data_IF_015653276865
#
_entry.id   IF_015653276865
#
_cell.length_a   1.000
_cell.length_b   1.000
_cell.length_c   1.000
_cell.angle_alpha   90.00
_cell.angle_beta   90.00
_cell.angle_gamma   90.00
#
_symmetry.space_group_name_H-M   'P 1'
#
loop_
_entity.id
_entity.type
_entity.pdbx_description
1 polymer ?
#
# COMPACT_ATOMS: atom_id res chain seq x y z
N UNK A 1 -18.63 5.37 -13.46
CA UNK A 1 -18.43 4.08 -13.50
C UNK A 1 -17.25 3.15 -14.90
N UNK A 2 -15.85 3.16 -14.25
CA UNK A 2 -15.07 2.28 -15.32
C UNK A 2 -15.72 0.95 -15.14
N UNK A 3 -15.68 0.01 -16.35
CA UNK A 3 -16.49 -1.10 -16.83
C UNK A 3 -15.31 -1.92 -15.83
N UNK A 4 -15.62 -3.27 -15.63
CA UNK A 4 -14.85 -4.60 -15.18
C UNK A 4 -13.60 -4.73 -16.28
N UNK A 5 -14.09 -5.04 -17.66
CA UNK A 5 -12.75 -4.56 -18.53
C UNK A 5 -11.78 -3.28 -18.53
N UNK A 6 -11.89 -2.55 -18.28
CA UNK A 6 -11.38 -1.16 -17.77
C UNK A 6 -10.30 -1.27 -16.66
N UNK A 7 -11.28 -1.79 -15.34
CA UNK A 7 -10.42 -1.97 -14.39
C UNK A 7 -9.44 -3.22 -14.44
N UNK A 8 -9.88 -4.10 -15.51
CA UNK A 8 -8.75 -5.21 -16.16
C UNK A 8 -7.64 -4.82 -17.20
N UNK A 9 -7.96 -3.50 -18.10
CA UNK A 9 -7.10 -2.65 -18.76
C UNK A 9 -6.09 -1.75 -18.26
N UNK A 10 -6.30 -1.45 -16.80
CA UNK A 10 -5.37 -0.52 -15.92
C UNK A 10 -3.91 -2.18 -15.36
N UNK A 11 -3.64 -1.94 -16.88
CA UNK A 11 -2.50 -2.92 -15.87
C UNK A 11 -1.22 -2.52 -15.16
N UNK A 12 -1.51 -0.84 -15.02
CA UNK A 12 -0.53 -0.37 -13.89
C UNK A 12 -0.76 0.96 -13.10
N UNK A 13 -0.13 1.30 -12.16
CA UNK A 13 -0.55 3.02 -11.44
C UNK A 13 0.89 3.35 -12.17
N UNK A 14 0.66 4.82 -13.36
CA UNK A 14 1.54 5.88 -13.45
C UNK A 14 1.68 6.91 -12.24
N UNK A 15 3.17 6.42 -11.68
CA UNK A 15 4.14 7.71 -10.83
C UNK A 15 4.49 8.36 -11.43
N UNK A 16 4.90 9.25 -10.91
CA UNK A 16 6.30 10.76 -11.22
C UNK A 16 7.16 10.34 -10.10
N UNK A 17 9.04 10.31 -10.81
CA UNK A 17 9.46 10.19 -9.98
C UNK A 17 10.65 11.49 -10.86
N UNK A 18 11.43 12.45 -10.29
CA UNK A 18 12.01 13.39 -10.55
C UNK A 18 11.18 14.33 -12.10
N UNK A 19 10.08 14.23 -12.25
CA UNK A 19 9.00 14.61 -12.98
C UNK A 19 9.17 13.53 -14.57
N UNK A 20 10.06 12.32 -14.12
CA UNK A 20 9.64 11.45 -15.18
C UNK A 20 8.46 10.34 -14.95
N UNK A 21 7.77 9.93 -15.72
CA UNK A 21 6.39 9.22 -15.82
C UNK A 21 7.18 7.88 -15.54
N UNK A 22 6.76 6.76 -14.50
CA UNK A 22 7.21 5.28 -14.60
C UNK A 22 6.14 4.74 -14.47
N UNK A 23 5.60 3.77 -14.70
CA UNK A 23 4.92 2.85 -14.75
C UNK A 23 5.14 1.39 -13.39
N UNK A 24 4.15 1.73 -12.63
CA UNK A 24 4.74 0.60 -11.22
C UNK A 24 3.47 -0.34 -11.99
N UNK A 25 4.08 -1.63 -11.62
CA UNK A 25 3.32 -2.34 -11.81
C UNK A 25 1.56 -3.06 -10.89
N UNK A 26 0.96 -3.61 -11.21
CA UNK A 26 -0.23 -4.40 -10.21
C UNK A 26 0.36 -5.03 -9.03
N UNK A 27 -0.07 -4.92 -8.30
CA UNK A 27 0.32 -6.03 -6.89
C UNK A 27 0.15 -7.52 -7.04
N UNK A 28 0.82 -7.68 -6.80
CA UNK A 28 0.67 -10.07 -7.08
C UNK A 28 1.17 -10.78 -6.01
N UNK A 29 0.64 -11.85 -5.55
CA UNK A 29 0.45 -12.97 -4.54
C UNK A 29 2.36 -12.76 -3.96
N UNK A 30 3.40 -12.77 -5.30
CA UNK A 30 4.48 -12.73 -4.93
C UNK A 30 4.71 -11.18 -3.49
N UNK A 31 4.16 -10.65 -4.10
CA UNK A 31 4.35 -9.09 -3.27
C UNK A 31 3.84 -8.91 -1.80
N UNK A 32 2.98 -10.07 -1.42
CA UNK A 32 2.71 -10.41 -0.23
C UNK A 32 3.12 -10.85 0.55
N UNK A 33 4.03 -11.82 0.10
CA UNK A 33 5.75 -13.06 1.01
C UNK A 33 6.46 -11.73 0.78
N UNK A 34 6.83 -10.64 0.19
CA UNK A 34 8.15 -9.67 0.09
C UNK A 34 7.63 -8.61 1.11
N UNK A 35 6.22 -8.48 1.71
CA UNK A 35 5.75 -7.29 2.41
C UNK A 35 5.35 -8.18 4.02
N UNK A 36 5.48 -9.46 4.10
CA UNK A 36 5.21 -9.91 5.05
C UNK A 36 6.48 -10.15 5.82
N UNK A 37 7.98 -10.21 5.30
CA UNK A 37 9.14 -10.12 5.40
C UNK A 37 9.19 -9.09 6.21
N UNK A 38 9.04 -7.64 5.59
CA UNK A 38 9.42 -6.15 5.64
C UNK A 38 8.40 -6.69 7.69
N UNK A 39 7.13 -7.09 7.40
CA UNK A 39 6.61 -6.71 8.92
C UNK A 39 7.41 -7.74 9.81
N UNK A 40 7.42 -9.33 9.37
CA UNK A 40 8.62 -10.27 10.11
C UNK A 40 9.67 -9.37 10.75
N UNK A 41 10.53 -8.57 10.14
CA UNK A 41 11.80 -7.81 10.84
C UNK A 41 11.15 -7.13 11.53
N UNK A 42 10.62 -5.86 11.51
CA UNK A 42 10.38 -4.58 12.11
C UNK A 42 9.28 -5.00 13.36
N UNK A 43 8.31 -6.06 13.26
CA UNK A 43 7.78 -6.89 14.46
C UNK A 43 6.33 -6.73 14.50
N UNK A 44 5.75 -6.98 15.30
CA UNK A 44 4.26 -6.88 15.91
C UNK A 44 3.25 -5.77 15.45
N UNK A 45 4.06 -4.37 15.96
CA UNK A 45 3.51 -3.14 15.94
C UNK A 45 3.06 -3.00 14.58
N UNK A 46 4.22 -2.89 13.72
CA UNK A 46 3.77 -2.67 12.44
C UNK A 46 2.69 -3.32 11.73
N UNK A 47 2.72 -4.76 12.16
CA UNK A 47 1.33 -5.25 11.40
C UNK A 47 -0.08 -4.77 12.17
N UNK A 48 0.33 -4.11 13.11
CA UNK A 48 -1.29 -3.47 13.96
C UNK A 48 -1.35 -2.03 13.25
N UNK A 49 -0.30 -1.22 12.93
CA UNK A 49 -0.43 -0.07 12.32
C UNK A 49 -0.84 -0.24 10.94
N UNK A 50 -0.25 -1.25 9.91
CA UNK A 50 -1.13 -1.60 8.87
C UNK A 50 -2.41 -2.20 8.73
N UNK A 51 -3.04 -2.75 9.82
CA UNK A 51 -4.26 -3.41 9.71
C UNK A 51 -5.26 -2.47 9.83
N UNK A 52 -4.93 -1.45 11.42
CA UNK A 52 -5.60 -0.47 11.33
C UNK A 52 -5.87 0.31 10.32
N UNK A 53 -5.05 1.32 9.12
CA UNK A 53 -4.81 1.69 8.22
C UNK A 53 -5.71 0.93 7.16
N UNK A 54 -5.66 -0.33 6.97
CA UNK A 54 -6.39 -0.86 6.04
C UNK A 54 -7.82 -0.56 6.04
N UNK A 55 -8.31 -0.76 7.77
CA UNK A 55 -9.69 -1.19 7.85
C UNK A 55 -10.17 0.63 7.90
N UNK A 56 -9.38 1.41 8.56
CA UNK A 56 -9.70 3.26 7.98
C UNK A 56 -9.96 3.33 6.87
N UNK A 57 -8.90 3.31 5.89
CA UNK A 57 -9.07 3.05 4.77
C UNK A 57 -10.38 2.62 3.71
N UNK A 58 -11.03 1.40 4.15
CA UNK A 58 -12.33 1.09 3.98
C UNK A 58 -13.36 1.64 4.57
N UNK A 59 -13.23 2.03 5.47
CA UNK A 59 -14.58 2.82 6.08
C UNK A 59 -14.42 4.51 5.30
N UNK A 60 -13.04 4.98 5.03
CA UNK A 60 -13.54 6.36 4.44
C UNK A 60 -13.69 5.70 2.72
N UNK A 61 -13.36 5.04 1.95
CA UNK A 61 -13.92 4.17 1.01
C UNK A 61 -15.81 4.23 1.15
N UNK A 62 -16.16 3.56 1.93
CA UNK A 62 -17.60 3.22 2.07
C UNK A 62 -18.32 4.66 2.09
N UNK A 63 -17.95 6.01 3.08
CA UNK A 63 -18.24 6.87 3.28
C UNK A 63 -18.51 7.61 1.86
N UNK A 64 -17.16 7.61 1.08
CA UNK A 64 -17.26 8.31 -0.09
C UNK A 64 -18.33 7.77 -1.26
N UNK A 65 -18.49 6.41 -1.33
CA UNK A 65 -19.05 6.00 -1.90
C UNK A 65 -20.80 6.56 -1.92
N UNK A 66 -20.77 6.55 -0.21
CA UNK A 66 -22.29 6.75 0.30
C UNK A 66 -22.75 8.37 -0.42
N UNK A 67 -21.41 9.39 -0.13
CA UNK A 67 -21.52 10.40 -0.20
C UNK A 67 -21.98 11.11 -1.45
N UNK A 68 -21.29 10.27 -3.12
CA UNK A 68 -21.74 10.60 -3.89
C UNK A 68 -22.76 10.26 -4.55
N UNK A 69 -23.48 8.85 -3.64
CA UNK A 69 -24.86 9.29 -4.17
C UNK A 69 -25.69 10.36 -4.00
N UNK A 70 -25.55 11.03 -3.41
CA UNK A 70 -26.42 11.84 -2.53
C UNK A 70 -25.55 13.51 -3.21
N UNK A 71 -26.40 14.37 -4.13
CA UNK A 71 -26.01 15.65 -4.27
C UNK A 71 -26.03 16.61 -3.43
N UNK A 72 -26.56 16.68 -2.56
CA UNK A 72 -26.63 17.85 -1.33
C UNK A 72 -25.21 17.89 -0.46
N UNK A 73 -24.90 17.37 -0.90
CA UNK A 73 -23.50 16.97 0.42
C UNK A 73 -21.78 17.26 0.26
N UNK A 74 -21.91 18.21 -1.21
CA UNK A 74 -20.41 18.51 -1.57
C UNK A 74 -19.09 18.63 -0.37
N UNK A 75 -20.49 19.33 0.89
CA UNK A 75 -19.05 20.04 1.42
C UNK A 75 -18.42 18.83 2.71
N UNK A 76 -19.51 17.90 2.84
CA UNK A 76 -18.99 16.54 3.64
C UNK A 76 -18.44 15.86 2.39
N UNK A 77 -18.25 15.90 1.60
CA UNK A 77 -17.46 14.77 0.39
C UNK A 77 -15.83 15.05 0.51
N UNK A 78 -16.21 16.72 0.33
CA UNK A 78 -14.40 17.43 0.40
C UNK A 78 -13.88 17.57 1.71
N UNK A 79 -14.74 16.52 3.02
CA UNK A 79 -14.20 16.85 4.42
C UNK A 79 -13.81 15.32 4.35
N UNK A 80 -14.32 14.17 3.71
CA UNK A 80 -14.17 12.98 3.15
C UNK A 80 -13.21 12.40 2.63
N UNK A 81 -12.55 13.52 1.52
CA UNK A 81 -11.55 13.41 1.13
C UNK A 81 -10.47 13.96 2.03
N UNK A 82 -10.59 15.10 2.46
CA UNK A 82 -9.48 15.32 3.53
C UNK A 82 -9.16 14.28 4.66
N UNK A 83 -10.07 13.50 4.85
CA UNK A 83 -9.67 12.51 6.12
C UNK A 83 -9.08 11.58 5.04
N UNK A 84 -9.08 11.37 3.64
CA UNK A 84 -8.47 10.36 2.65
C UNK A 84 -7.25 10.32 2.97
N UNK A 85 -7.28 11.61 2.31
CA UNK A 85 -5.15 12.11 2.40
C UNK A 85 -4.81 12.43 3.29
N UNK A 86 -5.22 12.28 4.46
CA UNK A 86 -4.29 12.61 5.73
C UNK A 86 -4.15 11.05 6.48
N UNK A 87 -5.09 10.62 6.02
CA UNK A 87 -4.58 9.07 6.37
C UNK A 87 -3.81 8.55 5.36
N UNK A 88 -3.58 8.55 4.00
CA UNK A 88 -2.53 8.23 3.04
C UNK A 88 -1.14 8.84 3.57
N UNK A 89 -0.83 9.88 3.83
CA UNK A 89 -0.25 10.64 4.22
C UNK A 89 0.70 10.19 5.90
N UNK A 90 0.06 9.43 6.75
CA UNK A 90 0.07 8.88 8.24
C UNK A 90 0.86 7.49 7.93
N UNK A 91 0.37 6.67 6.81
CA UNK A 91 0.56 5.56 6.14
C UNK A 91 1.93 5.42 5.19
N UNK A 92 2.23 6.87 4.55
CA UNK A 92 3.77 6.67 4.32
C UNK A 92 4.39 7.04 4.98
N UNK A 93 3.87 8.17 6.00
CA UNK A 93 5.45 7.93 7.51
C UNK A 93 5.42 6.75 8.17
N UNK A 94 4.34 6.55 8.08
CA UNK A 94 4.47 4.86 8.93
C UNK A 94 5.31 4.10 7.76
N UNK A 95 5.30 3.92 6.99
CA UNK A 95 6.18 2.84 5.99
C UNK A 95 7.58 3.50 5.54
N UNK A 96 7.95 4.76 5.64
CA UNK A 96 8.95 5.60 6.10
C UNK A 96 9.60 4.98 7.13
N UNK A 97 9.05 5.20 7.97
CA UNK A 97 10.19 5.27 9.81
C UNK A 97 10.51 3.50 9.65
N UNK A 98 9.61 2.62 8.91
CA UNK A 98 10.11 1.17 9.06
C UNK A 98 11.66 1.26 7.87
N UNK A 99 11.66 2.31 6.86
CA UNK A 99 12.67 1.73 6.12
C UNK A 99 14.28 1.57 6.63
N UNK A 100 14.72 2.03 7.62
CA UNK A 100 15.77 1.88 8.35
C UNK A 100 16.42 0.72 8.36
N UNK A 101 14.93 0.10 9.43
CA UNK A 101 15.61 -1.67 9.73
C UNK A 101 15.14 -2.75 8.63
N UNK A 102 14.85 -2.66 7.48
CA UNK A 102 14.47 -3.66 6.38
C UNK A 102 14.75 -2.81 4.91
N UNK A 103 15.71 -2.28 5.00
CA UNK A 103 16.19 -0.92 3.75
C UNK A 103 16.00 -1.68 2.29
N UNK A 104 16.68 -3.07 2.90
CA UNK A 104 16.98 -4.28 1.99
C UNK A 104 15.89 -4.82 1.10
N UNK A 105 14.60 -5.10 1.98
CA UNK A 105 13.27 -5.93 1.77
C UNK A 105 12.65 -4.47 1.20
N UNK A 106 12.85 -3.64 1.34
CA UNK A 106 12.09 -2.57 1.10
C UNK A 106 12.18 -2.19 -0.74
N UNK A 107 13.83 -1.62 -0.61
CA UNK A 107 14.39 -1.82 -2.12
C UNK A 107 13.96 -3.13 -3.07
N UNK A 108 13.99 -3.90 -2.50
CA UNK A 108 13.64 -5.77 -3.04
C UNK A 108 11.84 -5.53 -3.82
N UNK A 109 11.39 -4.95 -2.68
CA UNK A 109 9.57 -4.52 -3.29
C UNK A 109 9.63 -3.71 -4.27
N UNK A 110 10.06 -2.47 -3.69
CA UNK A 110 9.74 -1.49 -4.41
C UNK A 110 10.66 -1.60 -6.02
N UNK A 111 11.95 -2.13 -6.04
CA UNK A 111 12.27 -2.01 -7.28
C UNK A 111 11.01 -2.99 -8.45
N UNK A 112 10.90 -4.24 -7.91
CA UNK A 112 10.01 -5.35 -8.65
C UNK A 112 9.04 -4.49 -8.58
N UNK A 113 7.95 -3.34 -7.90
CA UNK A 113 6.54 -2.77 -8.00
C UNK A 113 7.47 -1.81 -9.87
N UNK A 114 8.46 -1.67 -9.36
CA UNK A 114 8.96 -0.53 -10.92
C UNK A 114 9.53 -1.26 -12.12
N UNK A 115 9.59 -2.99 -11.83
CA UNK A 115 10.38 -3.66 -13.16
C UNK A 115 11.49 -3.54 -13.30
N UNK A 116 12.39 -2.78 -12.56
CA UNK A 116 13.73 -2.51 -12.77
C UNK A 116 14.76 -3.45 -11.63
N UNK A 117 15.92 -3.36 -11.59
CA UNK A 117 16.87 -4.13 -10.74
C UNK A 117 16.92 -3.35 -9.55
N UNK A 118 17.28 -3.91 -8.90
CA UNK A 118 17.44 -3.29 -7.69
C UNK A 118 18.76 -2.78 -7.43
N UNK A 119 19.39 -2.70 -8.22
CA UNK A 119 20.50 -1.89 -8.72
C UNK A 119 20.51 -0.39 -9.06
N UNK A 120 19.50 -0.22 -9.72
CA UNK A 120 18.78 0.84 -10.44
C UNK A 120 18.07 1.45 -9.95
N UNK A 121 17.20 0.95 -8.90
CA UNK A 121 16.46 1.46 -7.77
C UNK A 121 17.08 2.29 -6.75
N UNK A 122 18.07 1.40 -6.20
CA UNK A 122 19.20 2.04 -4.97
C UNK A 122 20.23 3.27 -5.62
N UNK A 123 19.83 3.60 -7.40
CA UNK A 123 20.63 5.29 -8.11
C UNK A 123 19.53 6.28 -7.82
N UNK A 124 18.01 5.64 -7.50
CA UNK A 124 16.72 6.48 -7.59
C UNK A 124 17.00 7.70 -6.66
N UNK A 125 16.80 8.80 -6.81
CA UNK A 125 16.53 9.80 -5.53
C UNK A 125 15.65 9.29 -4.51
N UNK A 126 15.73 10.13 -3.21
CA UNK A 126 15.00 9.59 -2.38
C UNK A 126 13.32 9.56 -2.30
N UNK A 127 12.55 10.68 -3.47
CA UNK A 127 11.57 10.70 -3.29
C UNK A 127 10.77 9.80 -4.02
N UNK A 128 11.68 9.04 -4.87
CA UNK A 128 11.37 7.77 -5.51
C UNK A 128 10.89 6.28 -4.60
N UNK A 129 11.17 6.43 -2.99
CA UNK A 129 10.55 5.69 -2.18
C UNK A 129 8.64 6.13 -1.71
N UNK A 130 8.96 7.64 -1.37
CA UNK A 130 7.29 8.11 -1.63
C UNK A 130 6.75 7.76 -2.82
N UNK A 131 6.78 8.18 -4.10
CA UNK A 131 5.98 8.02 -4.96
C UNK A 131 6.01 6.67 -5.17
N UNK A 132 6.48 5.68 -4.93
CA UNK A 132 6.15 4.09 -5.03
C UNK A 132 5.21 3.51 -4.04
N UNK A 133 5.11 4.71 -2.75
CA UNK A 133 4.12 4.55 -1.68
C UNK A 133 2.83 4.91 -1.86
N UNK A 134 3.00 5.99 -2.46
CA UNK A 134 1.65 6.80 -3.18
C UNK A 134 1.32 6.32 -4.32
N UNK A 135 1.44 5.87 -5.06
CA UNK A 135 1.35 4.57 -5.74
C UNK A 135 0.72 3.59 -5.67
N UNK A 136 1.40 3.16 -4.32
CA UNK A 136 0.15 1.78 -3.52
C UNK A 136 -1.11 2.39 -3.33
N UNK A 137 -1.36 3.88 -2.59
CA UNK A 137 -2.36 4.04 -2.30
C UNK A 137 -3.44 4.31 -2.75
N UNK A 138 -3.10 4.75 -4.17
CA UNK A 138 -4.17 4.39 -5.10
C UNK A 138 -3.93 3.21 -6.03
N UNK A 139 -3.42 2.20 -6.04
CA UNK A 139 -3.42 0.90 -6.45
C UNK A 139 -5.18 0.69 -5.91
N UNK A 140 -5.41 0.11 -6.73
CA UNK A 140 -6.74 -0.76 -7.15
C UNK A 140 -7.14 -2.17 -6.21
N UNK A 141 -5.82 -3.24 -6.08
CA UNK A 141 -5.94 -3.79 -5.24
C UNK A 141 -4.58 -4.19 -4.27
N UNK A 142 -4.89 -3.03 -3.32
CA UNK A 142 -4.19 -2.35 -2.13
C UNK A 142 -4.87 -3.01 -1.58
N UNK A 143 -6.07 -3.47 -1.65
CA UNK A 143 -7.00 -3.71 -0.26
C UNK A 143 -7.22 -5.23 -0.43
N UNK A 144 -6.95 -5.76 -1.15
CA UNK A 144 -6.99 -7.35 -1.57
C UNK A 144 -5.92 -7.61 -1.11
N UNK A 145 -4.73 -6.91 -1.65
CA UNK A 145 -2.87 -7.35 -1.14
C UNK A 145 -3.28 -7.35 0.79
N UNK A 146 -3.18 -6.09 1.42
CA UNK A 146 -3.68 -5.68 2.97
C UNK A 146 -4.31 -7.07 3.18
N UNK A 147 -5.54 -7.62 2.62
CA UNK A 147 -6.40 -8.73 3.48
C UNK A 147 -5.74 -10.43 3.37
N UNK A 148 -4.95 -9.94 2.42
CA UNK A 148 -3.80 -11.43 1.68
C UNK A 148 -2.81 -11.57 2.80
N UNK A 149 -1.77 -10.46 3.18
CA UNK A 149 -0.78 -10.19 3.89
C UNK A 149 -1.44 -10.65 5.17
N UNK A 150 -2.77 -10.29 5.72
CA UNK A 150 -3.46 -10.17 7.10
C UNK A 150 -3.99 -11.91 7.42
N UNK A 151 -3.97 -12.53 6.21
CA UNK A 151 -4.14 -13.71 6.14
C UNK A 151 -3.07 -14.69 6.40
N UNK A 152 -2.18 -14.10 5.76
CA UNK A 152 -0.79 -14.80 6.25
C UNK A 152 -0.07 -14.80 7.06
N UNK A 153 -0.10 -13.79 7.95
CA UNK A 153 0.89 -13.12 9.45
C UNK A 153 -0.18 -14.25 9.78
N UNK A 154 -1.41 -14.16 10.15
CA UNK A 154 -2.22 -14.74 11.12
C UNK A 154 -2.02 -16.25 10.83
N UNK A 155 -1.70 -16.90 9.87
CA UNK A 155 -1.32 -18.32 9.92
C UNK A 155 0.50 -18.39 10.35
N UNK A 156 1.24 -17.38 10.15
CA UNK A 156 2.27 -17.69 11.18
C UNK A 156 2.31 -17.27 12.28
N UNK A 157 1.54 -16.38 12.62
CA UNK A 157 1.63 -16.23 14.74
C UNK A 157 0.71 -17.45 14.92
N UNK A 158 -0.08 -18.05 14.36
CA UNK A 158 -0.50 -19.49 14.83
C UNK A 158 -0.01 -20.77 14.73
N UNK A 159 1.42 -20.47 14.22
CA UNK A 159 2.61 -21.58 13.77
C UNK A 159 3.55 -20.91 15.09
N UNK A 160 4.09 -19.63 15.09
CA UNK A 160 5.08 -19.32 15.91
C UNK A 160 4.70 -19.55 17.52
N UNK A 161 3.18 -19.43 17.91
CA UNK A 161 2.62 -19.75 19.10
C UNK A 161 2.29 -20.91 19.59
N UNK A 162 2.63 -22.37 18.50
CA UNK A 162 2.25 -24.00 19.12
C UNK A 162 4.36 -24.29 19.04
N UNK A 163 5.54 -23.62 18.50
CA UNK A 163 6.32 -24.31 18.62
C UNK A 163 6.98 -23.58 20.05
N UNK A 164 6.03 -22.30 20.85
CA UNK A 164 6.72 -22.23 22.59
C UNK A 164 5.87 -23.14 23.17
N UNK A 165 5.12 -24.22 23.10
CA UNK A 165 4.42 -25.62 23.80
C UNK A 165 5.21 -26.52 23.82
#
# INVERSE_FOLDING_TARGET
>A
MTTMLEKMMHNSTEITISGQKMKMRRLNVKDVWRFTKIISKVGRHAMTDFMEFGKEKNEIDEKIQLAQMNEEQQEQLNEIEKQKKEKGLEFVFQLLSMIPECEDEFSEFFSSLLQIKREEFDQLPPEAMVAVIEGLLESEDLMSFFNQVKGLIKSQSLKWNKQEM
#
